data_IF_836168822792
#
_entry.id   IF_836168822792
#
_cell.length_a   1.000
_cell.length_b   1.000
_cell.length_c   1.000
_cell.angle_alpha   90.00
_cell.angle_beta   90.00
_cell.angle_gamma   90.00
#
_symmetry.space_group_name_H-M   'P 1'
#
loop_
_entity.id
_entity.type
_entity.pdbx_description
1 polymer ?
#
# COMPACT_ATOMS: atom_id res chain seq x y z
N UNK A 1 39.14 -34.20 -12.84
CA UNK A 1 40.24 -33.43 -12.07
C UNK A 1 39.79 -32.08 -11.65
N UNK A 2 39.13 -31.86 -10.95
CA UNK A 2 38.55 -30.59 -9.71
C UNK A 2 39.82 -29.92 -9.63
N UNK A 3 40.32 -28.51 -10.12
CA UNK A 3 40.93 -27.49 -9.72
C UNK A 3 39.88 -26.45 -8.87
N UNK A 4 40.22 -26.81 -7.86
CA UNK A 4 39.62 -25.47 -6.87
C UNK A 4 40.21 -24.30 -6.91
N UNK A 5 39.79 -23.46 -7.50
CA UNK A 5 40.54 -22.25 -7.14
C UNK A 5 40.22 -21.46 -5.87
N UNK A 6 41.50 -21.59 -5.08
CA UNK A 6 41.60 -21.14 -3.73
C UNK A 6 41.60 -18.96 -4.12
N UNK A 7 40.46 -18.59 -3.65
CA UNK A 7 40.77 -16.88 -4.01
C UNK A 7 41.05 -16.75 -2.57
N UNK A 8 42.62 -16.45 -3.17
CA UNK A 8 43.56 -15.95 -2.41
C UNK A 8 42.84 -14.29 -1.99
N UNK A 9 42.62 -14.20 -0.76
CA UNK A 9 41.79 -12.71 0.25
C UNK A 9 43.50 -12.25 0.41
N UNK A 10 43.55 -10.52 -0.17
CA UNK A 10 44.76 -10.00 0.40
C UNK A 10 44.97 -9.80 1.79
N UNK A 11 46.23 -10.34 2.23
CA UNK A 11 46.43 -10.25 3.45
C UNK A 11 46.28 -8.93 3.64
N UNK A 12 45.78 -8.86 4.66
CA UNK A 12 45.80 -7.80 6.27
C UNK A 12 46.91 -6.68 5.82
N UNK A 13 47.03 -5.12 5.94
CA UNK A 13 48.10 -4.79 6.31
C UNK A 13 48.50 -4.84 8.08
N UNK A 14 49.70 -4.88 8.21
CA UNK A 14 49.97 -4.87 9.94
C UNK A 14 49.01 -3.71 11.03
N UNK A 15 48.62 -3.16 10.16
CA UNK A 15 48.31 -1.94 10.67
C UNK A 15 46.71 -2.32 10.74
N UNK A 16 46.11 -2.92 10.04
CA UNK A 16 44.70 -3.32 10.01
C UNK A 16 44.65 -4.24 11.16
N UNK A 17 45.49 -5.02 11.58
CA UNK A 17 45.61 -6.25 12.42
C UNK A 17 45.37 -5.26 14.04
N UNK A 18 46.75 -4.31 14.69
CA UNK A 18 46.61 -4.07 15.11
C UNK A 18 45.71 -3.29 15.72
N UNK A 19 44.77 -2.13 14.87
CA UNK A 19 43.04 -1.69 14.53
C UNK A 19 42.21 -3.00 15.41
N UNK A 20 42.66 -3.74 15.01
CA UNK A 20 41.39 -5.19 15.03
C UNK A 20 41.41 -5.12 16.26
N UNK A 21 42.57 -5.55 16.69
CA UNK A 21 42.86 -5.92 17.98
C UNK A 21 42.89 -5.19 19.40
N UNK A 22 42.91 -4.21 18.85
CA UNK A 22 42.56 -2.59 20.12
C UNK A 22 40.96 -2.77 19.94
N UNK A 23 40.30 -2.95 18.85
CA UNK A 23 39.03 -2.54 18.97
C UNK A 23 37.84 -4.03 19.96
N UNK A 24 38.56 -5.20 19.10
CA UNK A 24 38.16 -6.08 20.36
C UNK A 24 38.69 -6.08 21.70
N UNK A 25 39.80 -5.36 22.11
CA UNK A 25 39.69 -4.89 23.65
C UNK A 25 38.84 -3.65 23.83
N UNK A 26 38.43 -3.11 23.62
CA UNK A 26 37.26 -1.81 23.27
C UNK A 26 36.02 -2.48 23.80
N UNK A 27 35.74 -3.38 22.62
CA UNK A 27 34.62 -4.08 22.71
C UNK A 27 34.17 -5.26 23.94
N UNK A 28 35.20 -6.20 24.53
CA UNK A 28 35.10 -6.24 25.80
C UNK A 28 34.91 -5.88 26.64
N UNK A 29 35.71 -4.63 27.03
CA UNK A 29 35.51 -3.77 28.01
C UNK A 29 34.28 -3.03 28.55
N UNK A 30 33.77 -2.89 27.31
CA UNK A 30 31.83 -2.61 26.76
C UNK A 30 31.03 -3.89 27.02
N UNK A 31 30.94 -4.97 27.07
CA UNK A 31 30.44 -6.36 27.16
C UNK A 31 29.78 -6.64 26.10
N UNK A 32 30.62 -5.99 24.55
CA UNK A 32 29.65 -6.45 23.44
C UNK A 32 30.40 -7.47 22.70
N UNK A 33 29.22 -8.58 22.26
CA UNK A 33 29.71 -9.38 21.81
C UNK A 33 30.07 -9.82 20.16
N UNK A 34 31.53 -10.32 19.91
CA UNK A 34 31.53 -10.61 18.51
C UNK A 34 32.03 -11.37 17.98
N UNK A 35 32.63 -12.52 16.63
CA UNK A 35 33.08 -13.30 16.06
C UNK A 35 34.48 -13.41 16.33
N UNK A 36 35.57 -14.06 16.50
CA UNK A 36 36.83 -14.10 16.57
C UNK A 36 37.50 -13.44 15.32
N UNK A 37 36.94 -13.99 14.18
CA UNK A 37 37.68 -13.39 13.13
C UNK A 37 36.33 -12.37 12.29
N UNK A 38 36.37 -11.32 12.56
CA UNK A 38 35.27 -10.23 12.34
C UNK A 38 36.35 -9.29 11.70
N UNK A 39 36.06 -8.34 10.47
CA UNK A 39 37.26 -7.79 9.61
C UNK A 39 36.51 -6.04 10.51
N UNK A 40 37.87 -5.00 10.23
CA UNK A 40 37.76 -3.40 10.42
C UNK A 40 36.35 -2.58 10.46
N UNK A 41 35.89 -3.05 9.40
CA UNK A 41 34.74 -1.67 9.53
C UNK A 41 33.14 -2.33 10.00
N UNK A 42 33.38 -3.51 9.93
CA UNK A 42 31.99 -4.29 11.12
C UNK A 42 32.05 -4.32 12.47
N UNK A 43 33.61 -3.83 13.25
CA UNK A 43 34.43 -4.09 14.18
C UNK A 43 34.24 -2.56 15.03
N UNK A 44 34.33 -1.76 14.15
CA UNK A 44 33.94 -0.05 14.21
C UNK A 44 32.48 0.17 14.53
N UNK A 45 31.63 0.05 13.36
CA UNK A 45 30.51 0.09 13.50
C UNK A 45 29.55 -0.21 15.41
N UNK A 46 30.38 -1.71 15.25
CA UNK A 46 29.61 -2.24 16.65
C UNK A 46 30.47 -1.19 18.18
N UNK A 47 30.96 -0.83 17.69
CA UNK A 47 31.93 -0.38 19.04
C UNK A 47 31.11 1.43 19.22
N UNK A 48 31.29 2.06 17.73
CA UNK A 48 30.57 3.34 17.68
C UNK A 48 28.89 3.19 18.53
N UNK A 49 28.30 2.42 17.91
CA UNK A 49 26.88 1.95 17.56
C UNK A 49 26.67 1.51 19.94
N UNK A 50 28.07 1.01 20.32
CA UNK A 50 27.83 0.88 21.54
C UNK A 50 28.20 2.27 23.01
N UNK A 51 28.80 3.26 22.04
CA UNK A 51 29.14 4.36 22.48
C UNK A 51 27.78 5.58 22.49
N UNK A 52 26.69 5.65 20.97
CA UNK A 52 25.91 6.39 20.98
C UNK A 52 24.87 5.58 20.97
N UNK A 53 24.09 5.36 21.96
CA UNK A 53 22.51 4.51 22.20
C UNK A 53 21.63 5.56 21.14
N UNK A 54 21.74 6.28 20.25
CA UNK A 54 20.70 7.05 19.98
C UNK A 54 20.81 7.48 18.49
N UNK A 55 20.58 6.42 17.85
CA UNK A 55 19.73 6.27 16.48
C UNK A 55 19.77 4.92 16.49
N UNK A 56 17.92 4.71 15.81
CA UNK A 56 17.42 3.68 15.40
C UNK A 56 18.05 2.92 13.75
N UNK A 57 18.38 1.67 14.25
CA UNK A 57 18.88 1.26 13.40
C UNK A 57 17.43 -0.05 13.00
N UNK A 58 17.19 -0.07 11.27
CA UNK A 58 16.07 -1.45 11.49
C UNK A 58 16.30 -2.45 11.37
N UNK A 59 16.00 -3.55 12.41
CA UNK A 59 16.76 -4.66 12.44
C UNK A 59 15.51 -5.61 12.01
N UNK A 60 15.77 -6.85 11.24
CA UNK A 60 15.01 -8.09 10.98
C UNK A 60 14.80 -9.06 12.18
N UNK A 61 14.10 -8.67 12.57
CA UNK A 61 13.03 -9.83 13.28
C UNK A 61 13.79 -11.14 14.32
N UNK A 62 13.36 -11.02 15.47
CA UNK A 62 12.76 -12.43 15.90
C UNK A 62 12.38 -11.80 17.07
N UNK A 63 10.94 -12.58 17.44
CA UNK A 63 10.25 -11.60 18.79
C UNK A 63 10.55 -13.28 19.55
N UNK A 64 9.81 -13.13 21.26
CA UNK A 64 8.55 -12.21 21.68
C UNK A 64 8.90 -11.71 23.40
N UNK A 65 7.81 -11.33 24.02
CA UNK A 65 7.69 -10.93 25.38
C UNK A 65 8.25 -9.72 26.18
N UNK A 66 6.98 -9.28 27.09
CA UNK A 66 5.88 -8.64 27.30
C UNK A 66 6.40 -7.46 28.52
N UNK A 67 4.97 -6.61 28.48
CA UNK A 67 4.36 -5.11 29.26
C UNK A 67 5.22 -4.55 29.58
N UNK A 68 5.39 -2.97 29.96
CA UNK A 68 4.04 -2.25 30.34
C UNK A 68 4.33 -0.93 30.27
N UNK A 69 3.42 0.10 30.05
CA UNK A 69 2.78 1.52 29.71
C UNK A 69 3.48 2.42 31.33
N UNK A 70 3.65 3.30 31.56
CA UNK A 70 2.52 4.60 30.62
C UNK A 70 2.97 6.37 30.61
N UNK A 71 2.13 6.33 29.54
CA UNK A 71 1.66 7.90 29.20
C UNK A 71 2.63 9.24 29.70
N UNK A 72 3.09 9.74 28.06
CA UNK A 72 2.44 11.68 28.58
C UNK A 72 2.10 12.04 27.11
N UNK A 73 0.75 12.49 27.48
CA UNK A 73 0.55 13.22 25.86
C UNK A 73 0.96 14.73 25.59
N UNK A 74 1.46 15.09 24.43
CA UNK A 74 1.42 16.56 24.41
C UNK A 74 1.31 16.60 22.49
N UNK A 75 0.28 17.67 22.12
CA UNK A 75 -0.41 17.76 20.44
C UNK A 75 1.12 18.54 20.17
N UNK A 76 1.20 18.71 18.86
CA UNK A 76 1.90 19.69 17.74
C UNK A 76 2.13 18.93 16.18
N UNK A 77 1.59 19.23 15.26
CA UNK A 77 2.22 19.66 14.32
C UNK A 77 2.64 19.26 13.10
N UNK A 78 2.45 19.22 11.92
CA UNK A 78 2.60 18.52 10.53
C UNK A 78 4.05 19.02 9.84
N UNK A 79 4.93 18.09 10.27
CA UNK A 79 6.25 18.81 8.85
C UNK A 79 6.38 17.25 8.11
N UNK A 80 5.70 17.81 6.46
CA UNK A 80 5.91 17.10 5.50
C UNK A 80 7.78 16.93 5.49
N UNK A 81 8.34 16.10 4.59
CA UNK A 81 9.25 16.10 4.42
C UNK A 81 10.29 14.60 4.66
N UNK A 82 10.08 13.83 4.23
CA UNK A 82 10.86 12.49 3.68
C UNK A 82 11.70 12.54 2.05
N UNK A 83 12.92 12.98 1.58
CA UNK A 83 13.44 13.34 0.65
C UNK A 83 13.49 11.73 -0.20
N UNK A 84 13.26 12.04 -1.29
CA UNK A 84 13.19 11.07 -2.96
C UNK A 84 14.32 9.97 -3.07
N UNK A 85 13.90 8.82 -3.21
CA UNK A 85 14.88 7.91 -3.62
C UNK A 85 15.83 8.28 -4.77
N UNK A 86 17.27 8.63 -4.22
CA UNK A 86 18.36 8.67 -5.24
C UNK A 86 18.67 7.02 -5.62
N UNK A 87 18.78 7.74 -7.02
CA UNK A 87 19.07 6.71 -8.01
C UNK A 87 20.64 7.22 -8.22
N UNK A 88 21.81 6.44 -7.73
CA UNK A 88 22.64 6.82 -8.38
C UNK A 88 23.22 6.35 -9.03
N UNK A 89 23.69 6.76 -10.53
CA UNK A 89 24.73 6.63 -11.21
C UNK A 89 25.99 6.93 -11.51
N UNK A 90 26.82 6.51 -12.29
CA UNK A 90 28.12 6.34 -11.79
C UNK A 90 28.97 7.40 -12.37
N UNK A 91 28.45 8.43 -12.83
CA UNK A 91 29.31 10.11 -12.67
C UNK A 91 28.67 10.99 -12.30
N UNK A 92 29.57 11.29 -11.01
CA UNK A 92 29.06 12.47 -9.64
C UNK A 92 29.05 13.93 -10.14
N UNK A 93 27.88 13.73 -11.29
CA UNK A 93 27.10 15.71 -11.24
C UNK A 93 25.85 15.38 -10.64
N UNK A 94 25.59 15.76 -9.15
CA UNK A 94 24.32 16.35 -8.57
C UNK A 94 23.34 17.57 -9.33
N UNK A 95 22.21 17.50 -10.23
CA UNK A 95 21.55 18.10 -10.59
C UNK A 95 20.22 18.75 -9.77
N UNK A 96 20.59 19.57 -9.42
CA UNK A 96 19.43 20.30 -8.45
C UNK A 96 18.44 21.09 -9.83
N UNK A 97 17.19 20.44 -9.81
CA UNK A 97 16.40 20.53 -10.89
C UNK A 97 15.14 20.96 -10.56
N UNK A 98 15.39 22.38 -10.05
CA UNK A 98 13.24 23.06 -10.01
C UNK A 98 12.45 21.73 -9.78
N UNK A 99 11.52 21.82 -9.89
CA UNK A 99 9.63 21.34 -9.97
C UNK A 99 9.46 20.69 -11.22
N UNK A 100 9.86 19.98 -11.90
CA UNK A 100 9.44 18.83 -13.13
C UNK A 100 8.46 18.16 -13.03
N UNK A 101 7.65 18.53 -13.27
CA UNK A 101 6.74 17.73 -13.75
C UNK A 101 6.71 16.27 -14.57
N UNK A 102 7.32 15.51 -13.77
CA UNK A 102 7.89 14.15 -14.23
C UNK A 102 6.67 13.76 -15.21
N UNK A 103 7.26 14.16 -16.25
CA UNK A 103 5.61 13.24 -17.52
C UNK A 103 5.76 11.80 -17.17
N UNK A 104 5.32 10.97 -16.49
CA UNK A 104 4.88 9.78 -16.44
C UNK A 104 5.09 8.87 -17.24
N UNK A 105 6.36 8.13 -17.50
CA UNK A 105 6.17 7.34 -18.81
C UNK A 105 5.17 6.23 -18.60
N UNK A 106 4.70 5.79 -20.45
CA UNK A 106 3.33 5.32 -20.65
C UNK A 106 3.10 3.72 -19.59
N UNK A 107 4.37 3.00 -19.55
CA UNK A 107 4.11 2.03 -18.55
C UNK A 107 3.82 1.94 -16.98
N UNK A 108 4.22 3.44 -16.49
CA UNK A 108 3.84 3.47 -15.26
C UNK A 108 2.60 4.17 -15.15
N UNK A 109 2.37 5.12 -15.93
CA UNK A 109 0.80 5.58 -15.99
C UNK A 109 -0.62 4.68 -16.13
N UNK A 110 0.00 3.48 -17.23
CA UNK A 110 -0.59 1.78 -16.76
C UNK A 110 -0.89 1.21 -15.87
N UNK A 111 0.03 0.83 -15.29
CA UNK A 111 0.51 0.41 -14.08
C UNK A 111 -0.57 1.03 -12.72
N UNK A 112 -0.55 2.47 -12.78
CA UNK A 112 -1.36 3.42 -11.92
C UNK A 112 -2.54 3.30 -12.19
N UNK A 113 -2.98 3.28 -13.35
CA UNK A 113 -4.66 3.10 -13.40
C UNK A 113 -4.67 1.99 -13.15
N UNK A 114 -4.05 1.19 -13.89
CA UNK A 114 -4.37 -0.68 -13.27
C UNK A 114 -4.67 -0.46 -11.52
N UNK A 115 -3.48 -0.14 -10.55
CA UNK A 115 -4.45 -0.30 -9.50
C UNK A 115 -5.26 0.55 -8.90
N UNK A 116 -5.31 2.16 -9.42
CA UNK A 116 -6.72 2.30 -9.25
C UNK A 116 -7.86 2.30 -9.29
N UNK A 117 -7.66 1.08 -10.45
CA UNK A 117 -9.09 0.54 -11.01
C UNK A 117 -9.43 -0.83 -10.32
N UNK A 118 -8.13 -1.16 -9.81
CA UNK A 118 -8.39 -2.66 -8.85
C UNK A 118 -8.91 -2.08 -7.44
N UNK A 119 -8.53 -0.59 -6.91
CA UNK A 119 -8.95 -0.54 -5.46
C UNK A 119 -10.95 -0.80 -5.12
N UNK A 120 -10.26 -1.83 -4.27
CA UNK A 120 -11.46 -2.45 -3.56
C UNK A 120 -12.13 -1.04 -2.64
N UNK A 121 -13.69 -1.06 -3.00
CA UNK A 121 -14.12 -0.03 -2.06
C UNK A 121 -15.65 -1.01 -1.55
N UNK A 122 -15.69 -0.42 0.01
CA UNK A 122 -16.83 -0.96 0.61
C UNK A 122 -18.08 -0.27 0.19
N UNK A 123 -19.18 -0.96 -0.69
CA UNK A 123 -20.25 -0.53 -1.36
C UNK A 123 -21.35 -1.65 -0.62
N UNK A 124 -22.70 -0.44 -0.20
CA UNK A 124 -23.86 -1.09 0.23
C UNK A 124 -24.89 -0.79 -1.81
N UNK A 125 -25.51 -1.92 -2.08
CA UNK A 125 -26.33 -1.56 -3.46
C UNK A 125 -27.99 -1.67 -3.45
N UNK A 126 -28.76 -0.65 -3.23
CA UNK A 126 -29.86 -0.86 -3.09
C UNK A 126 -30.49 -1.34 -4.93
N UNK A 127 -31.27 -1.91 -5.40
CA UNK A 127 -31.92 -1.82 -6.99
C UNK A 127 -32.96 -0.98 -6.90
N UNK A 128 -32.90 -0.17 -7.78
CA UNK A 128 -34.09 0.58 -7.83
C UNK A 128 -34.93 0.57 -9.09
N UNK A 129 -34.77 -1.01 -10.04
CA UNK A 129 -35.31 -1.19 -11.25
C UNK A 129 -36.59 -1.94 -10.87
N UNK A 130 -37.81 -1.81 -11.27
CA UNK A 130 -39.07 -2.52 -10.84
C UNK A 130 -38.75 -3.81 -11.18
N UNK A 131 -38.09 -4.05 -12.88
CA UNK A 131 -38.08 -5.43 -13.26
C UNK A 131 -37.11 -6.30 -12.91
N UNK A 132 -35.96 -5.51 -11.70
CA UNK A 132 -35.19 -6.79 -10.78
C UNK A 132 -34.66 -6.42 -9.26
N UNK A 133 -36.20 -6.40 -9.34
CA UNK A 133 -36.49 -6.08 -7.64
C UNK A 133 -36.31 -7.10 -7.04
N UNK A 134 -36.73 -8.82 -7.73
CA UNK A 134 -36.54 -10.01 -6.89
C UNK A 134 -34.86 -10.74 -7.56
N UNK A 135 -33.88 -9.80 -7.91
CA UNK A 135 -33.03 -10.50 -8.19
C UNK A 135 -31.92 -10.48 -7.04
N UNK A 136 -31.08 -10.98 -7.03
CA UNK A 136 -30.35 -11.23 -5.86
C UNK A 136 -29.20 -10.21 -5.71
N UNK A 137 -28.32 -10.12 -6.71
CA UNK A 137 -27.50 -9.14 -7.82
C UNK A 137 -27.22 -9.51 -8.92
N UNK A 138 -26.30 -9.42 -9.18
CA UNK A 138 -26.01 -8.85 -11.05
C UNK A 138 -24.48 -8.90 -10.90
N UNK A 139 -24.19 -10.03 -11.91
CA UNK A 139 -22.42 -9.82 -12.63
C UNK A 139 -21.57 -8.61 -13.43
N UNK A 140 -21.14 -7.77 -12.99
CA UNK A 140 -20.82 -6.45 -14.15
C UNK A 140 -19.57 -6.85 -14.24
N UNK A 141 -19.29 -6.62 -16.02
CA UNK A 141 -18.56 -6.82 -16.68
C UNK A 141 -18.26 -5.91 -17.48
N UNK A 142 -17.28 -4.89 -16.62
CA UNK A 142 -15.87 -3.89 -17.36
C UNK A 142 -14.94 -4.15 -18.40
N UNK A 143 -14.81 -3.41 -19.34
CA UNK A 143 -13.49 -3.57 -20.38
C UNK A 143 -13.13 -2.29 -20.55
N UNK A 144 -11.49 -2.41 -20.50
CA UNK A 144 -11.12 -0.92 -21.25
C UNK A 144 -9.65 -1.75 -21.78
N UNK A 145 -8.90 -1.28 -22.78
CA UNK A 145 -7.73 -1.60 -22.94
C UNK A 145 -6.89 -1.06 -22.37
N UNK A 146 -7.03 -0.45 -21.13
CA UNK A 146 -5.48 0.11 -20.25
C UNK A 146 -5.34 -0.94 -18.94
N UNK A 147 -6.94 -0.93 -18.43
CA UNK A 147 -6.89 -1.97 -17.16
C UNK A 147 -6.63 -3.33 -17.34
N UNK A 148 -7.74 -3.92 -19.01
CA UNK A 148 -7.60 -5.10 -18.86
C UNK A 148 -9.93 -5.50 -18.81
N UNK A 149 -10.43 -6.68 -18.96
CA UNK A 149 -11.67 -6.50 -18.17
C UNK A 149 -11.82 -7.26 -16.73
N UNK A 150 -12.41 -6.40 -16.39
CA UNK A 150 -12.53 -6.78 -14.69
C UNK A 150 -14.54 -7.71 -14.84
N UNK A 151 -14.42 -8.60 -14.11
CA UNK A 151 -16.03 -9.13 -13.91
C UNK A 151 -16.10 -9.65 -12.21
N UNK A 152 -17.06 -8.94 -11.90
CA UNK A 152 -17.49 -9.24 -10.46
C UNK A 152 -18.90 -9.34 -10.09
N UNK A 153 -19.29 -10.32 -9.27
CA UNK A 153 -20.76 -10.75 -8.85
C UNK A 153 -21.36 -9.13 -7.23
N UNK A 154 -22.13 -8.48 -8.00
CA UNK A 154 -22.58 -7.99 -6.64
C UNK A 154 -23.89 -8.22 -6.23
N UNK A 155 -24.04 -8.48 -4.84
CA UNK A 155 -25.34 -8.85 -4.39
C UNK A 155 -26.00 -7.53 -3.99
N UNK A 156 -27.50 -7.26 -4.50
CA UNK A 156 -28.11 -6.53 -4.09
C UNK A 156 -28.41 -6.61 -2.66
N UNK A 157 -28.61 -5.22 -1.70
CA UNK A 157 -29.09 -5.29 -0.02
C UNK A 157 -28.33 -6.25 1.21
N UNK A 158 -27.09 -6.37 0.35
CA UNK A 158 -25.99 -6.73 1.60
C UNK A 158 -25.69 -5.83 2.38
N UNK A 159 -26.68 -6.57 3.82
CA UNK A 159 -26.02 -5.58 5.25
C UNK A 159 -24.86 -5.33 5.30
N UNK A 160 -24.31 -6.46 5.45
CA UNK A 160 -22.27 -6.24 5.54
C UNK A 160 -21.63 -5.16 4.60
N UNK A 161 -22.17 -4.77 3.66
CA UNK A 161 -21.42 -4.53 2.23
C UNK A 161 -20.73 -5.02 1.89
N UNK A 162 -20.53 -4.94 0.35
CA UNK A 162 -19.82 -6.50 -0.57
C UNK A 162 -18.26 -5.08 -1.09
N UNK A 163 -17.20 -5.50 -1.17
CA UNK A 163 -16.26 -5.09 -1.49
C UNK A 163 -16.17 -4.91 -3.10
N UNK A 164 -16.34 -4.18 -4.32
CA UNK A 164 -16.19 -3.77 -5.21
C UNK A 164 -15.01 -2.98 -5.78
N UNK A 165 -14.29 -3.41 -6.71
CA UNK A 165 -13.22 -2.79 -7.84
C UNK A 165 -13.95 -1.29 -8.21
N UNK A 166 -13.24 -0.14 -8.03
CA UNK A 166 -13.15 1.13 -8.16
C UNK A 166 -13.84 1.51 -9.88
N UNK A 167 -13.38 0.38 -10.27
CA UNK A 167 -13.91 0.47 -11.75
C UNK A 167 -15.40 0.20 -12.34
N UNK A 168 -16.10 -0.70 -11.31
CA UNK A 168 -17.17 -1.54 -11.64
C UNK A 168 -17.81 -0.75 -10.78
N UNK A 169 -17.48 0.44 -9.57
CA UNK A 169 -18.21 1.51 -8.69
C UNK A 169 -18.62 2.31 -9.96
N UNK A 170 -17.68 3.00 -10.86
CA UNK A 170 -17.96 3.80 -11.79
C UNK A 170 -19.04 3.56 -13.14
N UNK A 171 -19.23 2.36 -13.47
CA UNK A 171 -20.00 1.80 -14.51
C UNK A 171 -21.00 1.72 -13.57
N UNK A 172 -21.41 1.11 -12.19
CA UNK A 172 -22.63 1.14 -11.58
C UNK A 172 -23.44 2.33 -11.46
N UNK A 173 -22.43 3.78 -11.29
CA UNK A 173 -22.91 5.24 -10.87
C UNK A 173 -23.77 5.38 -12.23
N UNK A 174 -22.73 5.05 -13.58
CA UNK A 174 -23.59 4.99 -14.72
C UNK A 174 -24.98 4.79 -15.09
N UNK A 175 -25.70 3.75 -14.38
CA UNK A 175 -26.24 2.77 -14.83
C UNK A 175 -27.84 3.50 -14.27
N UNK A 176 -28.94 3.52 -15.26
CA UNK A 176 -29.68 4.27 -15.27
C UNK A 176 -31.15 3.43 -15.77
N UNK A 177 -31.97 3.77 -15.41
CA UNK A 177 -33.53 2.64 -15.46
C UNK A 177 -34.76 3.83 -15.97
N UNK A 178 -35.34 2.96 -17.27
CA UNK A 178 -36.38 4.10 -16.69
C UNK A 178 -38.05 4.11 -16.50
N UNK A 179 -38.16 4.85 -15.34
CA UNK A 179 -39.56 4.53 -14.81
C UNK A 179 -40.57 5.05 -15.38
N UNK A 180 -41.98 4.35 -15.65
CA UNK A 180 -42.89 5.40 -15.55
C UNK A 180 -44.22 5.31 -14.55
N UNK A 181 -44.33 6.69 -14.13
CA UNK A 181 -44.58 7.49 -13.35
C UNK A 181 -46.39 8.03 -13.59
N UNK A 182 -47.65 7.27 -13.49
CA UNK A 182 -49.25 7.80 -13.66
C UNK A 182 -48.83 9.42 -13.81
N UNK A 183 -49.24 9.94 -14.30
CA UNK A 183 -49.25 11.43 -14.30
C UNK A 183 -50.82 11.92 -14.19
N UNK A 184 -51.30 12.64 -14.01
CA UNK A 184 -52.63 13.27 -13.89
C UNK A 184 -52.85 14.51 -14.70
N UNK A 185 -53.11 14.28 -16.13
CA UNK A 185 -52.79 15.14 -17.33
C UNK A 185 -53.82 16.40 -17.12
N UNK A 186 -53.86 17.66 -17.26
CA UNK A 186 -55.25 18.82 -17.23
C UNK A 186 -55.98 18.74 -17.36
N UNK A 187 -56.52 17.52 -18.07
CA UNK A 187 -58.43 17.00 -17.99
C UNK A 187 -58.51 16.12 -17.63
N UNK A 188 -57.86 15.75 -16.34
CA UNK A 188 -58.31 14.32 -15.54
C UNK A 188 -57.19 13.18 -15.89
N UNK A 189 -57.07 13.42 -17.35
CA UNK A 189 -56.63 11.40 -17.68
C UNK A 189 -55.12 11.56 -17.49
N UNK A 190 -55.02 10.11 -17.35
CA UNK A 190 -54.22 9.23 -16.67
C UNK A 190 -52.93 9.14 -18.00
N UNK A 191 -52.02 9.59 -17.76
CA UNK A 191 -51.40 10.02 -18.43
C UNK A 191 -50.06 8.92 -17.99
N UNK A 192 -49.14 7.74 -18.78
CA UNK A 192 -48.11 7.56 -18.42
C UNK A 192 -46.48 8.26 -18.77
N UNK A 193 -46.12 8.72 -18.33
CA UNK A 193 -44.85 9.19 -17.95
C UNK A 193 -43.73 8.51 -18.15
N UNK A 194 -42.47 8.63 -18.84
CA UNK A 194 -41.58 7.90 -18.55
C UNK A 194 -40.52 8.78 -17.68
N UNK A 195 -39.74 8.23 -16.79
CA UNK A 195 -38.81 9.30 -16.46
C UNK A 195 -37.39 8.14 -16.06
N UNK A 196 -36.15 8.85 -16.60
CA UNK A 196 -35.16 7.93 -16.28
C UNK A 196 -34.35 8.35 -14.74
N UNK A 197 -34.28 7.25 -13.76
CA UNK A 197 -33.89 7.49 -12.58
C UNK A 197 -32.43 6.25 -12.59
N UNK A 198 -31.41 6.86 -11.55
CA UNK A 198 -30.48 5.94 -11.63
C UNK A 198 -30.88 4.20 -10.96
N UNK A 199 -30.21 3.41 -11.62
CA UNK A 199 -30.92 2.00 -11.78
C UNK A 199 -30.17 1.41 -10.44
N UNK A 200 -29.48 1.91 -9.53
CA UNK A 200 -28.82 1.07 -8.36
C UNK A 200 -28.82 2.51 -6.98
N UNK A 201 -29.22 2.68 -6.02
CA UNK A 201 -28.82 3.76 -4.91
C UNK A 201 -27.42 2.61 -4.13
N UNK A 202 -25.93 3.57 -4.30
CA UNK A 202 -25.05 2.97 -3.97
C UNK A 202 -24.28 4.02 -2.98
N UNK A 203 -24.24 3.14 -1.52
CA UNK A 203 -24.03 3.95 -0.31
C UNK A 203 -22.36 3.09 -0.57
N UNK A 204 -21.30 4.33 -0.09
CA UNK A 204 -19.75 4.31 0.16
C UNK A 204 -19.59 3.95 1.38
N UNK A 205 -19.26 2.88 1.87
CA UNK A 205 -18.86 2.81 3.29
C UNK A 205 -17.23 2.41 3.34
N UNK A 206 -17.03 2.48 4.68
CA UNK A 206 -15.22 2.81 5.17
C UNK A 206 -15.04 1.51 5.11
N UNK A 207 -13.97 1.37 4.61
CA UNK A 207 -13.14 0.02 4.65
C UNK A 207 -13.29 -1.24 5.89
N UNK A 208 -13.12 -2.26 5.92
CA UNK A 208 -13.19 -3.48 7.10
C UNK A 208 -11.88 -2.84 8.12
N UNK A 209 -12.27 -2.57 8.80
CA UNK A 209 -10.83 -2.42 10.11
C UNK A 209 -10.44 -4.05 10.07
N UNK A 210 -8.55 -4.37 10.59
CA UNK A 210 -8.23 -5.13 10.84
C UNK A 210 -8.66 -6.38 11.66
N UNK A 211 -9.42 -5.70 12.87
CA UNK A 211 -10.42 -6.76 14.12
C UNK A 211 -11.02 -7.52 12.62
N UNK A 212 -12.03 -6.54 12.21
CA UNK A 212 -13.39 -7.24 11.47
C UNK A 212 -12.49 -8.13 10.01
N UNK A 213 -11.32 -7.86 9.93
CA UNK A 213 -10.76 -8.95 8.72
C UNK A 213 -10.24 -10.13 9.61
N UNK A 214 -9.79 -10.42 10.44
CA UNK A 214 -8.75 -11.28 11.50
C UNK A 214 -10.37 -12.05 11.97
N UNK A 215 -11.51 -11.85 12.08
CA UNK A 215 -12.62 -12.39 12.30
C UNK A 215 -13.50 -12.98 11.09
N UNK A 216 -12.48 -12.95 9.60
CA UNK A 216 -13.14 -13.07 8.78
C UNK A 216 -12.22 -14.35 7.99
N UNK A 217 -10.93 -15.00 8.46
CA UNK A 217 -9.78 -15.13 8.05
C UNK A 217 -10.19 -16.84 8.52
#
# INVERSE_FOLDING_TARGET
MTDEKKKDFPKPSAEDQEQIELLKERARKMGLKFHHRIGLKKLKVLVEEGLNPTKPTPTPTVEPKEVVEPVVTATAEVTEDIPSIVRITTTGRKIYGKDTHIKERPAEKKARLRKEANALVRVRVTCMNPNKKDWEGEIYTVSNTVVGTIRKYVPFNAENGWHVPQFILTAMREKKCQIFKTVKGPRGNKIRKGSIISELNIEVMPPLTVKEIDDLR
#
